data_IF_533978421996
#
_entry.id   IF_533978421996
#
_cell.length_a   1.000
_cell.length_b   1.000
_cell.length_c   1.000
_cell.angle_alpha   90.00
_cell.angle_beta   90.00
_cell.angle_gamma   90.00
#
_symmetry.space_group_name_H-M   'P 1'
#
loop_
_entity.id
_entity.type
_entity.pdbx_description
1 polymer ?
#
# COMPACT_ATOMS: atom_id res chain seq x y z
N UNK A 1 -3.43 14.08 5.43
CA UNK A 1 -1.79 14.24 5.06
C UNK A 1 -1.45 12.72 4.96
N UNK A 2 -0.69 12.55 4.33
CA UNK A 2 0.22 11.05 4.23
C UNK A 2 1.44 11.72 4.88
N UNK A 3 1.33 10.35 5.75
CA UNK A 3 2.90 10.20 6.73
C UNK A 3 3.45 9.14 6.26
N UNK A 4 5.00 9.13 5.67
CA UNK A 4 5.44 8.01 4.78
C UNK A 4 6.52 8.23 6.26
N UNK A 5 7.36 6.91 5.80
CA UNK A 5 9.01 6.58 6.86
C UNK A 5 9.19 5.05 6.00
N UNK A 6 10.58 4.90 6.90
CA UNK A 6 11.39 4.06 5.73
C UNK A 6 12.61 3.12 7.11
N UNK A 7 12.11 1.97 7.32
CA UNK A 7 12.89 1.17 8.16
C UNK A 7 13.26 0.11 8.17
N UNK A 8 13.43 -0.06 6.67
CA UNK A 8 14.61 -0.97 5.88
C UNK A 8 14.69 -0.64 4.78
N UNK A 9 16.18 -1.23 3.60
CA UNK A 9 16.38 -0.40 3.16
C UNK A 9 15.35 -0.11 1.60
N UNK A 10 14.74 -1.39 1.21
CA UNK A 10 13.68 -1.49 0.32
C UNK A 10 12.46 -1.58 0.70
N UNK A 11 11.89 -1.11 2.03
CA UNK A 11 10.70 -1.22 2.74
C UNK A 11 10.15 0.50 2.29
N UNK A 12 8.93 1.08 1.93
CA UNK A 12 8.39 2.13 1.95
C UNK A 12 7.15 1.55 2.81
N UNK A 13 7.35 2.95 3.60
CA UNK A 13 5.93 2.83 4.89
C UNK A 13 4.85 4.12 4.47
N UNK A 14 3.61 3.94 4.58
CA UNK A 14 2.49 4.99 3.72
C UNK A 14 1.70 4.60 5.11
N UNK A 15 0.97 5.85 5.69
CA UNK A 15 0.35 5.56 6.98
C UNK A 15 -0.92 7.10 5.89
N UNK A 16 -2.07 6.51 5.74
CA UNK A 16 -2.86 6.93 5.33
C UNK A 16 -4.01 7.54 6.03
N UNK A 17 -4.19 8.62 6.91
CA UNK A 17 -5.14 9.62 7.96
C UNK A 17 -6.05 10.55 7.75
N UNK A 18 -6.54 10.40 6.78
CA UNK A 18 -7.33 11.90 6.23
C UNK A 18 -8.11 11.16 5.01
N UNK A 19 -8.68 11.18 4.46
CA UNK A 19 -9.96 10.37 3.20
C UNK A 19 -8.97 11.00 2.02
N UNK A 20 -9.00 10.23 1.17
CA UNK A 20 -8.23 9.88 0.01
C UNK A 20 -9.04 11.33 -1.24
N UNK A 21 -8.16 11.86 -1.44
CA UNK A 21 -8.41 12.56 -2.58
C UNK A 21 -7.85 12.64 -4.25
N UNK A 22 -7.26 12.76 -5.42
CA UNK A 22 -6.70 12.71 -6.39
C UNK A 22 -5.11 13.15 -6.51
N UNK A 23 -4.85 14.27 -5.70
CA UNK A 23 -3.84 14.65 -5.37
C UNK A 23 -2.87 13.98 -4.38
N UNK A 24 -3.41 13.46 -3.23
CA UNK A 24 -2.86 12.43 -2.76
C UNK A 24 -2.39 11.53 -3.29
N UNK A 25 -3.26 10.64 -3.97
CA UNK A 25 -3.13 9.10 -4.44
C UNK A 25 -1.87 9.87 -5.68
N UNK A 26 -1.83 10.73 -6.39
CA UNK A 26 -0.70 11.50 -7.42
C UNK A 26 0.82 11.18 -6.68
N UNK A 27 0.35 12.38 -5.31
CA UNK A 27 1.63 12.59 -4.09
C UNK A 27 2.36 10.51 -4.04
N UNK A 28 1.77 10.05 -2.97
CA UNK A 28 1.55 8.67 -3.57
C UNK A 28 2.33 8.05 -4.47
N UNK A 29 1.91 8.07 -5.51
CA UNK A 29 1.86 7.08 -6.49
C UNK A 29 3.76 7.62 -7.51
N UNK A 30 3.90 9.02 -7.30
CA UNK A 30 5.22 9.81 -7.40
C UNK A 30 5.91 9.30 -6.33
N UNK A 31 6.00 9.20 -4.70
CA UNK A 31 6.72 8.13 -4.33
C UNK A 31 7.14 7.31 -4.71
N UNK A 32 6.52 6.35 -4.94
CA UNK A 32 6.66 4.50 -5.60
C UNK A 32 7.53 4.84 -7.24
N UNK A 33 7.14 5.89 -7.89
CA UNK A 33 8.21 5.74 -8.61
C UNK A 33 9.30 6.22 -8.76
N UNK A 34 9.31 7.46 -7.41
CA UNK A 34 10.76 7.64 -7.65
C UNK A 34 11.60 6.47 -6.52
N UNK A 35 11.25 5.64 -5.86
CA UNK A 35 11.51 4.54 -5.09
C UNK A 35 12.17 3.37 -6.07
N UNK A 36 11.30 3.21 -6.92
CA UNK A 36 11.49 2.31 -8.27
C UNK A 36 12.82 2.34 -9.23
N UNK A 37 13.05 3.82 -8.87
CA UNK A 37 14.50 4.33 -9.57
C UNK A 37 15.72 4.03 -8.41
N UNK A 38 15.42 3.60 -7.17
CA UNK A 38 16.36 3.78 -6.22
C UNK A 38 16.91 2.04 -5.85
N UNK A 39 15.47 1.53 -5.89
CA UNK A 39 15.55 -0.07 -5.77
C UNK A 39 14.54 -1.01 -6.88
N UNK A 40 15.25 -1.90 -7.26
CA UNK A 40 14.34 -2.87 -8.49
C UNK A 40 12.99 -3.34 -7.87
N UNK A 41 13.27 -3.79 -6.77
CA UNK A 41 11.70 -4.22 -6.26
C UNK A 41 11.69 -3.62 -4.39
N UNK A 42 10.29 -3.17 -4.13
CA UNK A 42 10.26 -2.80 -3.02
C UNK A 42 8.93 -3.66 -2.53
N UNK A 43 9.52 -3.20 -1.09
CA UNK A 43 8.26 -3.79 0.19
C UNK A 43 7.12 -2.36 0.14
N UNK A 44 6.11 -2.55 0.23
CA UNK A 44 5.16 -1.46 0.40
C UNK A 44 4.73 -1.94 1.84
N UNK A 45 4.28 -1.10 2.78
CA UNK A 45 3.91 -1.09 3.91
C UNK A 45 2.59 0.10 3.67
N UNK A 46 1.52 -0.23 3.86
CA UNK A 46 -0.28 1.00 3.63
C UNK A 46 -0.72 0.64 4.99
N UNK A 47 -0.76 1.70 5.80
CA UNK A 47 -1.81 1.71 6.89
C UNK A 47 -3.10 2.72 6.52
N UNK A 48 -3.99 2.38 6.85
CA UNK A 48 -5.85 2.78 6.26
C UNK A 48 -6.01 3.14 7.56
N UNK A 49 -6.36 4.45 8.30
CA UNK A 49 -6.53 4.59 9.52
C UNK A 49 -8.19 4.40 9.45
N UNK A 50 -9.04 4.10 10.62
CA UNK A 50 -10.37 3.66 10.65
C UNK A 50 -10.81 5.07 10.31
N UNK A 51 -12.13 5.41 9.64
CA UNK A 51 -12.91 5.98 9.08
C UNK A 51 -12.25 6.84 8.15
N UNK A 52 -11.32 6.47 8.05
CA UNK A 52 -10.73 7.37 6.08
C UNK A 52 -11.63 6.67 4.80
N UNK A 53 -11.89 7.91 3.98
CA UNK A 53 -12.62 7.37 3.03
C UNK A 53 -12.21 7.58 1.88
N UNK A 54 -12.36 6.45 1.10
CA UNK A 54 -11.70 6.24 -0.06
C UNK A 54 -12.10 5.77 -1.39
N UNK A 55 -12.03 6.78 -2.24
CA UNK A 55 -13.67 7.15 -2.97
C UNK A 55 -12.95 5.77 -4.44
N UNK A 56 -13.87 5.20 -4.75
CA UNK A 56 -14.05 3.61 -5.51
C UNK A 56 -13.37 4.20 -7.13
N UNK A 57 -13.29 4.86 -7.53
CA UNK A 57 -13.06 5.37 -8.68
C UNK A 57 -10.68 5.61 -8.44
N UNK A 58 -10.73 5.74 -7.17
CA UNK A 58 -9.37 5.95 -6.88
C UNK A 58 -8.39 4.74 -6.49
N UNK A 59 -9.66 3.86 -6.20
CA UNK A 59 -9.02 2.62 -5.73
C UNK A 59 -8.90 2.35 -7.02
N UNK A 60 -9.29 2.13 -7.76
CA UNK A 60 -9.57 1.57 -9.24
C UNK A 60 -8.26 2.18 -10.02
N UNK A 61 -7.75 3.41 -9.55
CA UNK A 61 -6.97 3.84 -9.99
C UNK A 61 -5.59 3.15 -9.68
N UNK A 62 -5.78 3.39 -8.77
CA UNK A 62 -4.45 2.24 -7.83
C UNK A 62 -4.31 1.49 -7.96
N UNK A 63 -5.17 0.57 -8.16
CA UNK A 63 -4.62 -1.08 -8.70
C UNK A 63 -4.31 -1.37 -9.67
N UNK A 64 -4.83 -0.28 -10.81
CA UNK A 64 -4.45 -0.23 -12.34
C UNK A 64 -2.76 0.43 -12.15
N UNK A 65 -2.50 1.22 -11.39
CA UNK A 65 -0.75 1.66 -11.17
C UNK A 65 -0.25 0.02 -10.43
N UNK A 66 -0.72 -0.34 -9.70
CA UNK A 66 -0.22 -1.66 -9.36
C UNK A 66 -0.13 -2.64 -9.90
N UNK A 67 -0.99 -2.61 -11.29
CA UNK A 67 -0.67 -3.94 -12.37
C UNK A 67 0.34 -3.72 -13.16
N UNK A 68 0.73 -2.00 -13.47
CA UNK A 68 1.53 -1.93 -14.75
C UNK A 68 2.95 -2.28 -13.95
N UNK A 69 2.92 -2.03 -12.82
CA UNK A 69 4.14 -2.04 -12.38
C UNK A 69 4.28 -3.01 -11.27
N UNK A 70 3.76 -4.39 -11.65
CA UNK A 70 3.55 -5.53 -11.16
C UNK A 70 5.15 -6.33 -10.59
N UNK A 71 5.84 -6.24 -11.25
CA UNK A 71 7.14 -6.76 -11.34
C UNK A 71 8.02 -6.54 -10.08
N UNK A 72 7.42 -4.86 -9.97
CA UNK A 72 8.64 -4.20 -8.67
C UNK A 72 7.97 -3.55 -7.59
N UNK A 73 7.20 -4.57 -7.02
CA UNK A 73 6.60 -4.85 -5.77
C UNK A 73 6.91 -6.60 -5.42
N UNK A 74 7.39 -6.74 -4.14
CA UNK A 74 8.01 -8.32 -3.33
C UNK A 74 7.04 -8.29 -2.43
N UNK A 75 6.60 -7.75 -1.56
CA UNK A 75 5.69 -7.94 -0.59
C UNK A 75 4.35 -6.40 -0.40
N UNK A 76 3.29 -6.72 -0.20
CA UNK A 76 2.47 -5.70 0.23
C UNK A 76 1.78 -5.88 1.55
N UNK A 77 2.09 -5.03 2.34
CA UNK A 77 1.01 -4.71 4.12
C UNK A 77 0.13 -4.55 3.69
N UNK A 78 -0.90 -4.61 4.02
CA UNK A 78 -2.06 -3.66 4.13
C UNK A 78 -2.67 -3.70 5.53
N UNK A 79 -2.26 -2.60 6.58
CA UNK A 79 -3.38 -2.42 7.40
C UNK A 79 -4.66 -1.66 7.50
N UNK A 80 -5.87 -2.26 7.65
CA UNK A 80 -7.26 -1.64 7.30
C UNK A 80 -8.09 -2.66 8.07
N UNK A 81 -9.08 -1.81 8.67
CA UNK A 81 -10.43 -2.19 9.13
C UNK A 81 -11.76 -1.96 8.18
N UNK A 82 -11.13 -2.03 6.99
CA UNK A 82 -12.24 -1.79 6.19
C UNK A 82 -12.73 -2.68 5.44
N UNK A 83 -13.89 -3.61 5.52
CA UNK A 83 -14.06 -4.78 4.16
C UNK A 83 -14.15 -4.65 3.17
N UNK A 84 -14.20 -3.09 2.18
CA UNK A 84 -14.43 -3.00 1.55
C UNK A 84 -12.63 -3.05 0.67
N UNK A 85 -12.02 -2.43 1.44
CA UNK A 85 -10.38 -2.42 1.35
C UNK A 85 -10.08 -3.90 0.87
N UNK A 86 -10.08 -4.63 2.38
CA UNK A 86 -9.64 -5.99 2.45
C UNK A 86 -10.51 -6.68 1.48
N UNK A 87 -11.33 -6.67 0.57
CA UNK A 87 -12.22 -7.42 -0.43
C UNK A 87 -11.20 -6.98 -1.72
N UNK A 88 -11.27 -5.87 -2.07
CA UNK A 88 -9.91 -5.18 -3.42
C UNK A 88 -8.75 -6.00 -2.86
N UNK A 89 -7.85 -5.66 -1.45
CA UNK A 89 -6.92 -6.42 -1.78
C UNK A 89 -6.73 -7.87 -2.28
N UNK A 90 -7.62 -8.54 -1.54
CA UNK A 90 -7.62 -10.03 -1.78
C UNK A 90 -7.70 -10.14 -3.31
N UNK A 91 -8.54 -9.13 -4.28
CA UNK A 91 -8.52 -9.76 -5.55
C UNK A 91 -6.94 -9.44 -6.13
N UNK A 92 -6.57 -8.12 -5.69
CA UNK A 92 -4.77 -7.66 -5.63
C UNK A 92 -3.99 -8.75 -6.05
N UNK A 93 -3.98 -9.93 -4.78
CA UNK A 93 -3.01 -10.76 -4.28
C UNK A 93 -3.64 -11.91 -5.30
N UNK A 94 -4.53 -12.13 -6.09
CA UNK A 94 -4.94 -13.13 -7.00
C UNK A 94 -3.86 -12.84 -8.44
N UNK A 95 -4.49 -11.64 -8.79
CA UNK A 95 -3.70 -10.76 -10.30
C UNK A 95 -2.41 -10.21 -10.10
N UNK A 96 -1.20 -10.26 -8.44
CA UNK A 96 -0.33 -10.10 -8.93
C UNK A 96 0.74 -10.61 -8.48
N UNK A 97 2.02 -10.60 -8.97
CA UNK A 97 3.30 -11.61 -8.59
C UNK A 97 3.73 -11.28 -6.96
N UNK A 98 3.88 -10.06 -6.07
CA UNK A 98 3.65 -9.63 -4.97
C UNK A 98 3.09 -10.38 -4.00
N UNK A 99 3.74 -10.80 -2.88
CA UNK A 99 3.05 -11.69 -2.07
C UNK A 99 2.32 -10.35 -1.15
N UNK A 100 0.73 -10.72 -0.93
CA UNK A 100 -0.33 -9.54 -0.34
C UNK A 100 -0.64 -9.93 1.13
N UNK A 101 -0.53 -9.24 1.74
CA UNK A 101 -1.21 -9.71 3.30
C UNK A 101 -2.10 -8.78 4.16
N UNK A 102 -3.08 -8.92 4.51
CA UNK A 102 -3.61 -8.02 5.14
C UNK A 102 -4.07 -8.46 6.75
N UNK A 103 -3.98 -7.19 7.43
CA UNK A 103 -3.98 -6.86 8.76
C UNK A 103 -4.67 -6.43 9.12
N UNK A 104 -5.19 -6.70 10.12
CA UNK A 104 -6.33 -5.73 11.28
C UNK A 104 -5.75 -4.51 12.11
N UNK A 105 -6.02 -3.33 12.24
CA UNK A 105 -5.33 -2.45 13.35
C UNK A 105 -4.40 -2.69 14.35
N UNK A 106 -4.96 -3.61 14.89
CA UNK A 106 -4.41 -4.34 16.18
C UNK A 106 -3.20 -5.69 15.92
N UNK A 107 -3.20 -5.57 14.68
CA UNK A 107 -1.52 -6.39 14.47
C UNK A 107 -1.03 -5.59 13.58
N UNK A 108 -1.08 -4.38 13.21
CA UNK A 108 0.15 -3.53 12.80
C UNK A 108 1.65 -3.74 12.88
N UNK A 109 1.62 -3.89 14.35
CA UNK A 109 2.84 -4.25 14.62
C UNK A 109 3.63 -5.96 14.22
N UNK A 110 3.18 -7.21 13.84
CA UNK A 110 2.85 -8.13 13.15
C UNK A 110 3.32 -7.83 11.57
N UNK A 111 2.57 -6.80 10.91
CA UNK A 111 2.94 -6.25 9.90
C UNK A 111 3.53 -5.52 9.52
N UNK A 112 4.30 -4.71 10.19
CA UNK A 112 5.49 -4.05 10.22
C UNK A 112 6.78 -5.14 10.07
N UNK A 113 6.70 -5.93 11.01
CA UNK A 113 7.73 -7.04 11.07
C UNK A 113 7.45 -7.78 10.11
N UNK A 114 6.35 -8.37 9.68
CA UNK A 114 6.39 -9.61 8.35
C UNK A 114 6.99 -8.48 6.90
N UNK A 115 6.88 -7.26 6.97
CA UNK A 115 7.03 -6.31 5.83
C UNK A 115 8.80 -6.17 5.71
N UNK A 116 9.46 -6.30 6.89
CA UNK A 116 10.83 -5.64 7.04
C UNK A 116 11.30 -7.29 7.12
N UNK A 117 10.89 -8.67 7.17
CA UNK A 117 11.82 -10.08 7.10
C UNK A 117 12.28 -10.01 5.49
#
# INVERSE_FOLDING_TARGET
>A
MISRFEFADNVVGIIIDRDVDKKMLHEVHDLLRSKFKQSAVINLYVEIKPGVKIPVPLLVKDLIFQLRNNGKFNKLAIVTNQDFVRNIMKFRDFVMDADVEIFTPENRIRAMNWIAE
#
